data_IF_363359283563
#
_entry.id   IF_363359283563
#
_cell.length_a   1.000
_cell.length_b   1.000
_cell.length_c   1.000
_cell.angle_alpha   90.00
_cell.angle_beta   90.00
_cell.angle_gamma   90.00
#
_symmetry.space_group_name_H-M   'P 1'
#
loop_
_entity.id
_entity.type
_entity.pdbx_description
1 polymer ?
#
# COMPACT_ATOMS: atom_id res chain seq x y z
N UNK A 1 -2.72 -19.01 -8.60
CA UNK A 1 -3.37 -18.22 -7.41
C UNK A 1 -2.40 -18.98 -6.31
N UNK A 2 -1.79 -17.82 -5.84
CA UNK A 2 -0.65 -18.54 -4.46
C UNK A 2 -1.59 -17.98 -3.78
N UNK A 3 -1.95 -19.15 -2.95
CA UNK A 3 -2.94 -19.63 -1.70
C UNK A 3 -1.52 -18.70 -0.90
N UNK A 4 -2.16 -17.76 -0.23
CA UNK A 4 -1.15 -16.71 0.60
C UNK A 4 -0.90 -18.44 2.08
N UNK A 5 0.30 -18.81 2.78
CA UNK A 5 0.49 -19.51 3.84
C UNK A 5 -0.26 -18.44 4.77
N UNK A 6 -0.62 -19.17 5.89
CA UNK A 6 -1.17 -18.73 7.05
C UNK A 6 -0.33 -17.82 7.78
N UNK A 7 -0.29 -16.82 7.27
CA UNK A 7 0.63 -15.75 7.87
C UNK A 7 -0.66 -14.62 8.46
N UNK A 8 0.37 -14.27 9.83
CA UNK A 8 -0.35 -12.89 10.55
C UNK A 8 0.35 -12.09 9.79
N UNK A 9 -0.64 -10.55 9.50
CA UNK A 9 -0.09 -9.28 9.22
C UNK A 9 -0.24 -8.46 10.29
N UNK A 10 0.28 -7.68 10.84
CA UNK A 10 0.47 -6.63 11.46
C UNK A 10 0.56 -5.07 11.27
N UNK A 11 -0.79 -4.69 11.67
CA UNK A 11 -1.11 -2.89 11.89
C UNK A 11 -0.56 -2.52 13.15
N UNK A 12 0.38 -1.33 13.19
CA UNK A 12 0.97 -1.03 13.99
C UNK A 12 0.44 0.08 14.17
N UNK A 13 -0.36 1.12 15.57
CA UNK A 13 -1.18 2.01 15.60
C UNK A 13 -1.15 2.52 16.85
N UNK A 14 -1.67 3.99 17.43
CA UNK A 14 -2.13 4.45 18.39
C UNK A 14 -3.38 4.12 18.71
N UNK A 15 -3.69 4.32 20.57
CA UNK A 15 -5.40 3.54 21.04
C UNK A 15 -6.19 4.69 20.23
N UNK A 16 -6.02 6.65 19.48
CA UNK A 16 -6.67 6.50 18.65
C UNK A 16 -7.01 5.97 17.41
N UNK A 17 -5.61 5.51 16.94
CA UNK A 17 -6.26 4.58 15.38
C UNK A 17 -6.95 3.35 16.04
N UNK A 18 -6.73 2.67 16.69
CA UNK A 18 -7.60 1.54 17.04
C UNK A 18 -8.91 1.26 17.38
N UNK A 19 -9.01 2.63 18.12
CA UNK A 19 -11.10 2.74 18.63
C UNK A 19 -11.13 3.19 17.60
N UNK A 20 -10.40 3.94 15.96
CA UNK A 20 -11.01 4.71 15.08
C UNK A 20 -11.11 2.81 14.26
N UNK A 21 -10.71 2.14 14.38
CA UNK A 21 -10.66 1.03 13.54
C UNK A 21 -11.72 -0.03 14.00
N UNK A 22 -11.76 -0.17 15.15
CA UNK A 22 -13.00 -0.48 16.05
C UNK A 22 -14.09 -0.49 15.98
N UNK A 23 -14.45 0.84 16.49
CA UNK A 23 -15.77 1.89 16.14
C UNK A 23 -16.54 1.85 14.24
N UNK A 24 -15.39 1.88 13.62
CA UNK A 24 -15.90 2.03 12.16
C UNK A 24 -15.92 0.58 11.58
N UNK A 25 -15.77 -0.43 12.21
CA UNK A 25 -15.46 -1.68 11.72
C UNK A 25 -14.35 -1.83 10.46
N UNK A 26 -13.64 -0.50 10.42
CA UNK A 26 -12.82 -0.80 8.96
C UNK A 26 -11.43 0.19 9.64
N UNK A 27 -10.24 -0.39 8.32
CA UNK A 27 -9.17 0.10 7.81
C UNK A 27 -9.37 1.07 7.01
N UNK A 28 -8.31 2.35 7.28
CA UNK A 28 -8.20 3.17 6.24
C UNK A 28 -7.31 3.11 5.28
N UNK A 29 -7.27 2.94 4.16
CA UNK A 29 -6.59 2.89 2.97
C UNK A 29 -6.60 4.56 2.54
N UNK A 30 -5.18 4.96 2.61
CA UNK A 30 -4.51 6.42 2.55
C UNK A 30 -4.31 6.32 1.49
N UNK A 31 -4.99 7.78 0.34
CA UNK A 31 -4.28 8.15 -0.84
C UNK A 31 -2.70 8.40 -0.82
N UNK A 32 -1.63 7.64 -1.37
CA UNK A 32 -0.46 7.68 -1.46
C UNK A 32 0.05 8.61 -1.61
N UNK A 33 -0.18 9.55 -1.99
CA UNK A 33 0.72 11.05 -1.98
C UNK A 33 0.50 11.79 -0.76
N UNK A 34 -0.40 11.45 0.19
CA UNK A 34 -0.58 11.75 1.58
C UNK A 34 0.00 10.82 2.62
N UNK A 35 0.45 10.06 2.25
CA UNK A 35 1.60 9.73 3.21
C UNK A 35 2.94 10.14 3.46
N UNK A 36 3.86 9.05 4.63
CA UNK A 36 4.81 10.28 5.27
C UNK A 36 6.13 9.86 4.33
N UNK A 37 5.62 8.78 3.49
CA UNK A 37 6.85 8.43 2.32
C UNK A 37 6.55 8.41 1.09
N UNK A 38 6.79 9.87 0.81
CA UNK A 38 6.38 9.96 -0.74
C UNK A 38 6.96 9.80 -1.60
N UNK A 39 8.61 9.69 -1.07
CA UNK A 39 9.61 9.55 -1.97
C UNK A 39 9.51 7.80 -2.75
N UNK A 40 8.86 6.90 -2.05
CA UNK A 40 8.77 5.42 -2.54
C UNK A 40 7.98 5.00 -4.09
N UNK A 41 6.92 6.17 -3.98
CA UNK A 41 6.56 6.09 -5.08
C UNK A 41 6.58 6.52 -6.01
N UNK A 42 7.71 7.93 -6.30
CA UNK A 42 8.34 8.53 -6.64
C UNK A 42 9.39 7.75 -7.41
N UNK A 43 10.28 6.75 -6.75
CA UNK A 43 11.34 6.01 -7.01
C UNK A 43 10.38 4.93 -8.17
N UNK A 44 9.46 4.34 -8.08
CA UNK A 44 9.00 3.57 -9.48
C UNK A 44 9.01 4.18 -10.57
N UNK A 45 8.27 5.72 -10.44
CA UNK A 45 8.04 6.51 -11.68
C UNK A 45 9.61 6.64 -12.09
N UNK A 46 10.59 7.04 -11.24
CA UNK A 46 11.45 7.26 -11.81
C UNK A 46 12.57 5.90 -12.68
N UNK A 47 12.09 5.02 -11.46
CA UNK A 47 13.14 3.75 -12.76
C UNK A 47 12.19 3.55 -14.18
N UNK A 48 10.96 3.80 -14.09
CA UNK A 48 10.23 3.75 -14.76
C UNK A 48 10.46 4.63 -16.14
N UNK A 49 10.72 5.99 -15.77
CA UNK A 49 11.16 6.79 -16.47
C UNK A 49 12.93 6.61 -17.48
N UNK A 50 13.36 6.06 -16.16
CA UNK A 50 14.79 5.35 -16.76
C UNK A 50 14.62 4.52 -17.60
N UNK A 51 13.82 3.10 -17.64
CA UNK A 51 13.59 2.61 -18.41
C UNK A 51 13.05 3.43 -19.53
N UNK A 52 12.37 3.60 -20.31
CA UNK A 52 11.25 4.15 -21.15
C UNK A 52 13.10 5.57 -21.66
N UNK A 53 14.16 6.02 -21.10
CA UNK A 53 15.10 6.62 -21.45
C UNK A 53 15.80 6.19 -22.28
N UNK A 54 16.27 4.38 -21.74
CA UNK A 54 16.92 3.65 -22.25
C UNK A 54 16.36 3.03 -23.44
N UNK A 55 15.18 2.84 -23.73
CA UNK A 55 14.41 2.46 -25.10
C UNK A 55 14.76 3.27 -26.10
N UNK A 56 14.73 4.76 -25.27
CA UNK A 56 14.91 5.73 -26.69
C UNK A 56 16.35 6.15 -26.94
N UNK A 57 17.40 5.19 -26.38
CA UNK A 57 18.73 5.54 -26.83
C UNK A 57 19.46 5.11 -28.00
N UNK A 58 19.78 6.16 -29.11
CA UNK A 58 20.17 5.69 -30.33
C UNK A 58 18.66 5.44 -31.21
N UNK A 59 17.55 5.46 -30.80
CA UNK A 59 16.46 5.79 -31.76
C UNK A 59 15.71 7.10 -31.59
N UNK A 60 16.81 8.22 -32.03
CA UNK A 60 16.26 9.78 -31.90
C UNK A 60 15.20 9.95 -32.97
N UNK A 61 13.78 10.20 -33.17
CA UNK A 61 13.04 10.71 -33.94
C UNK A 61 12.19 9.09 -34.30
N UNK A 62 12.66 8.50 -34.15
CA UNK A 62 11.70 7.34 -34.61
C UNK A 62 9.90 7.49 -33.58
N UNK A 63 8.86 7.12 -34.39
CA UNK A 63 7.65 6.83 -33.58
C UNK A 63 8.17 5.91 -32.38
N UNK A 64 8.73 4.70 -32.41
CA UNK A 64 8.90 4.16 -30.98
C UNK A 64 9.82 5.06 -29.41
N UNK A 65 10.47 5.90 -30.42
CA UNK A 65 11.07 6.94 -29.22
C UNK A 65 10.31 7.88 -28.88
N UNK A 66 9.03 8.38 -29.56
CA UNK A 66 8.24 9.32 -29.79
C UNK A 66 6.76 8.88 -28.39
N UNK A 67 6.46 7.32 -28.43
CA UNK A 67 5.67 7.19 -27.54
C UNK A 67 6.60 6.40 -26.56
N UNK A 68 7.83 6.32 -26.15
CA UNK A 68 8.40 5.78 -25.05
C UNK A 68 8.62 7.59 -24.37
N UNK A 69 8.77 8.65 -24.84
CA UNK A 69 8.85 9.41 -24.64
C UNK A 69 7.32 10.05 -23.86
N UNK A 70 6.36 10.05 -24.60
CA UNK A 70 4.97 10.45 -24.13
C UNK A 70 4.92 9.44 -23.13
N UNK A 71 4.96 8.50 -22.87
CA UNK A 71 4.54 7.53 -21.91
C UNK A 71 5.05 7.91 -20.79
N UNK A 72 6.69 8.69 -20.60
CA UNK A 72 6.89 9.28 -19.68
C UNK A 72 6.44 10.42 -19.15
N UNK A 73 5.96 11.04 -20.65
CA UNK A 73 5.00 12.50 -19.83
C UNK A 73 4.15 11.87 -18.99
N UNK A 74 2.89 10.87 -19.67
CA UNK A 74 1.79 10.40 -18.82
C UNK A 74 2.10 10.22 -17.31
N UNK A 75 3.51 9.32 -16.96
CA UNK A 75 3.66 8.91 -15.82
C UNK A 75 3.94 10.19 -14.93
N UNK A 76 4.50 11.31 -15.18
CA UNK A 76 4.98 12.50 -14.51
C UNK A 76 3.56 13.22 -14.30
N UNK A 77 2.51 13.36 -15.06
CA UNK A 77 1.05 14.05 -15.10
C UNK A 77 0.29 13.18 -14.35
N UNK A 78 0.12 11.97 -14.54
CA UNK A 78 0.00 10.95 -13.78
C UNK A 78 -0.03 10.69 -12.14
N UNK A 79 0.73 11.39 -11.77
CA UNK A 79 1.41 11.40 -9.99
C UNK A 79 -0.08 12.07 -9.04
N UNK A 80 -1.18 12.19 -9.77
CA UNK A 80 -2.30 12.16 -9.09
C UNK A 80 -2.65 10.72 -9.06
N UNK A 81 -2.72 9.95 -9.13
CA UNK A 81 -3.35 8.79 -9.65
C UNK A 81 -4.33 8.01 -7.87
N UNK A 82 -5.60 7.63 -7.86
CA UNK A 82 -6.42 7.24 -7.06
C UNK A 82 -6.06 6.00 -6.54
N UNK A 83 -4.19 5.74 -6.45
CA UNK A 83 -4.03 5.03 -5.50
C UNK A 83 -4.51 4.79 -3.71
N UNK A 84 -4.52 4.13 -3.11
CA UNK A 84 -5.16 4.19 -1.76
C UNK A 84 -4.49 2.93 -1.21
N UNK A 85 -3.85 2.77 -0.16
CA UNK A 85 -2.98 2.05 0.42
C UNK A 85 -3.30 1.82 2.19
N UNK A 86 -3.61 1.01 2.09
CA UNK A 86 -3.20 0.70 4.41
C UNK A 86 -1.88 -0.39 3.72
N UNK A 87 -1.36 -0.27 5.37
CA UNK A 87 0.16 -0.86 5.54
C UNK A 87 0.23 -2.08 6.61
N UNK A 88 0.42 -3.16 6.33
CA UNK A 88 1.05 -4.10 7.23
C UNK A 88 2.33 -4.58 7.21
N UNK A 89 3.07 -4.90 8.40
CA UNK A 89 4.15 -5.87 8.82
C UNK A 89 3.95 -7.71 8.86
N UNK A 90 4.52 -8.25 8.50
CA UNK A 90 4.74 -9.46 8.60
C UNK A 90 5.52 -9.78 10.17
N UNK A 91 6.14 -8.59 10.53
CA UNK A 91 6.82 -8.48 12.27
C UNK A 91 5.86 -8.39 13.55
N UNK A 92 5.08 -9.20 14.37
CA UNK A 92 4.55 -8.97 14.95
C UNK A 92 4.91 -8.34 16.62
N UNK A 93 6.34 -8.01 16.68
CA UNK A 93 6.85 -7.26 17.97
C UNK A 93 8.39 -6.84 17.45
N UNK A 94 8.13 -5.39 16.03
CA UNK A 94 9.09 -4.61 16.00
C UNK A 94 9.51 -3.85 16.90
N UNK A 95 10.51 -3.67 17.43
CA UNK A 95 11.01 -1.73 17.87
C UNK A 95 10.82 -0.65 17.22
N UNK A 96 11.43 -0.99 15.82
CA UNK A 96 11.31 0.10 14.67
C UNK A 96 9.61 0.25 14.20
N UNK A 97 8.81 -0.72 14.25
CA UNK A 97 7.58 -0.61 13.71
C UNK A 97 6.78 0.36 15.35
N UNK A 98 7.26 -0.36 16.61
CA UNK A 98 6.59 0.72 17.35
C UNK A 98 6.82 2.23 17.30
N UNK A 99 8.50 2.15 17.52
CA UNK A 99 9.01 3.71 17.78
C UNK A 99 8.38 4.69 16.16
N UNK A 100 8.10 4.04 14.83
CA UNK A 100 7.97 4.81 13.60
C UNK A 100 6.12 4.91 13.65
N UNK A 101 5.39 3.88 13.92
CA UNK A 101 3.77 4.03 14.40
C UNK A 101 3.31 4.07 15.16
N UNK A 102 3.47 4.00 16.50
CA UNK A 102 2.93 4.43 17.71
C UNK A 102 3.72 5.88 18.35
N UNK A 103 2.51 6.55 19.21
CA UNK A 103 2.99 7.11 19.96
C UNK A 103 4.07 6.90 20.97
N UNK A 104 5.12 7.58 21.42
CA UNK A 104 6.14 7.48 22.38
C UNK A 104 5.33 6.76 23.93
N UNK A 105 4.52 7.20 24.26
CA UNK A 105 3.86 6.77 25.16
C UNK A 105 2.92 4.92 25.46
N UNK A 106 2.35 5.00 23.97
CA UNK A 106 1.83 3.79 24.52
C UNK A 106 1.09 3.55 22.52
N UNK A 107 1.03 2.47 22.03
CA UNK A 107 0.58 1.76 21.08
C UNK A 107 0.00 0.14 21.14
N UNK A 108 -0.62 0.02 20.02
CA UNK A 108 -1.16 -1.03 19.76
C UNK A 108 -0.70 -1.91 18.15
N UNK A 109 -0.93 -3.11 18.14
CA UNK A 109 -0.91 -3.48 17.17
C UNK A 109 -1.61 -4.54 17.13
N UNK A 110 -2.71 -4.91 15.73
CA UNK A 110 -3.80 -5.60 15.30
C UNK A 110 -3.24 -6.57 14.26
N UNK A 111 -2.86 -7.77 14.54
CA UNK A 111 -2.56 -8.91 13.51
C UNK A 111 -3.87 -9.44 13.18
N UNK A 112 -4.05 -9.59 12.21
CA UNK A 112 -4.84 -10.07 11.02
C UNK A 112 -4.60 -11.51 10.44
N UNK A 113 -5.59 -12.13 10.04
CA UNK A 113 -5.43 -13.96 9.67
C UNK A 113 -5.31 -13.18 7.79
N UNK A 114 -4.10 -12.93 7.36
CA UNK A 114 -3.67 -12.58 6.15
C UNK A 114 -4.65 -13.14 5.17
N UNK A 115 -4.96 -14.38 5.18
CA UNK A 115 -6.16 -15.20 4.20
C UNK A 115 -7.28 -14.48 4.13
N UNK A 116 -7.84 -14.72 5.03
CA UNK A 116 -9.17 -13.86 5.86
C UNK A 116 -9.19 -12.37 5.05
N UNK A 117 -8.37 -11.84 5.73
CA UNK A 117 -7.64 -10.26 5.30
C UNK A 117 -7.70 -9.83 3.75
N UNK A 118 -6.82 -10.99 3.08
CA UNK A 118 -7.05 -11.23 1.31
C UNK A 118 -8.38 -11.60 0.60
N UNK A 119 -9.14 -12.15 1.16
CA UNK A 119 -10.54 -12.64 1.32
C UNK A 119 -11.40 -11.45 1.09
N UNK A 120 -11.20 -10.59 1.82
CA UNK A 120 -12.21 -9.68 2.42
C UNK A 120 -11.59 -8.03 1.24
N UNK A 121 -9.98 -7.74 1.51
CA UNK A 121 -9.10 -6.94 0.11
C UNK A 121 -9.83 -7.23 -1.25
N UNK A 122 -10.14 -8.49 -1.59
CA UNK A 122 -10.21 -8.77 -3.22
C UNK A 122 -11.78 -8.15 -3.68
N UNK A 123 -12.90 -8.63 -2.59
CA UNK A 123 -14.28 -8.48 -2.67
C UNK A 123 -14.28 -6.96 -2.66
N UNK A 124 -13.78 -6.27 -1.90
CA UNK A 124 -14.19 -4.56 -2.12
C UNK A 124 -13.00 -3.96 -3.21
N UNK A 125 -12.34 -4.62 -4.15
CA UNK A 125 -11.32 -3.95 -4.73
C UNK A 125 -10.35 -4.28 -4.92
N UNK A 126 -9.64 -4.25 -3.82
CA UNK A 126 -8.44 -4.30 -3.30
C UNK A 126 -7.43 -4.96 -3.49
N UNK A 127 -6.03 -5.13 -3.54
CA UNK A 127 -4.99 -5.96 -3.94
C UNK A 127 -4.07 -5.79 -2.57
N UNK A 128 -4.05 -6.98 -2.34
CA UNK A 128 -2.80 -7.45 -0.56
C UNK A 128 -1.84 -8.27 -1.30
N UNK A 129 -0.04 -7.68 -1.15
CA UNK A 129 0.85 -8.19 -1.51
C UNK A 129 1.72 -7.73 -0.77
N UNK A 130 2.87 -8.23 -0.63
CA UNK A 130 4.57 -8.12 -0.09
C UNK A 130 5.02 -6.73 -0.90
N UNK A 131 5.58 -5.91 -0.30
CA UNK A 131 6.68 -5.22 -0.66
C UNK A 131 7.94 -6.00 -1.54
N UNK A 132 8.66 -5.56 -2.60
CA UNK A 132 9.82 -5.54 -3.02
C UNK A 132 10.64 -4.61 -2.65
N UNK A 133 11.76 -5.48 -2.61
CA UNK A 133 13.11 -4.00 -1.97
C UNK A 133 14.38 -4.97 -2.83
N UNK A 134 14.06 -5.44 -3.60
CA UNK A 134 15.40 -6.24 -4.34
C UNK A 134 15.45 -5.20 -5.88
N UNK A 135 16.61 -4.30 -5.42
CA UNK A 135 16.14 -3.33 -6.97
C UNK A 135 16.82 -3.58 -8.30
N UNK A 136 17.12 -4.76 -7.85
CA UNK A 136 17.82 -5.77 -9.25
C UNK A 136 16.30 -6.15 -10.24
N UNK A 137 15.09 -7.20 -9.26
CA UNK A 137 13.87 -7.01 -9.65
C UNK A 137 13.11 -6.21 -9.95
N UNK A 138 13.26 -5.21 -9.41
CA UNK A 138 12.51 -3.81 -9.58
C UNK A 138 12.81 -2.93 -10.72
N UNK A 139 14.12 -3.27 -11.52
CA UNK A 139 14.31 -3.06 -12.48
C UNK A 139 14.10 -3.67 -13.99
N UNK A 140 13.91 -4.69 -13.50
CA UNK A 140 13.77 -6.00 -14.34
C UNK A 140 12.10 -6.07 -14.65
N UNK A 141 11.17 -5.58 -13.26
CA UNK A 141 9.93 -5.79 -13.79
C UNK A 141 9.46 -4.63 -14.55
N UNK A 142 10.30 -3.55 -13.87
CA UNK A 142 9.83 -2.00 -14.76
C UNK A 142 10.81 -1.92 -16.29
N UNK A 143 11.51 -2.68 -16.50
CA UNK A 143 11.94 -2.92 -17.82
C UNK A 143 11.32 -3.32 -18.69
N UNK A 144 10.45 -4.52 -18.30
CA UNK A 144 9.89 -5.37 -18.78
C UNK A 144 8.60 -4.61 -19.17
N UNK A 145 7.71 -3.89 -17.96
CA UNK A 145 6.67 -2.90 -18.64
C UNK A 145 7.12 -2.13 -19.81
N UNK A 146 8.00 -1.08 -19.25
CA UNK A 146 8.61 -0.07 -20.10
C UNK A 146 8.32 -0.62 -21.49
N UNK A 147 9.06 -1.90 -21.61
CA UNK A 147 9.20 -2.25 -23.47
C UNK A 147 7.62 -3.01 -23.88
N UNK A 148 6.99 -3.40 -22.62
CA UNK A 148 5.25 -4.35 -23.52
C UNK A 148 4.83 -2.84 -22.99
N UNK A 149 4.74 -1.88 -22.68
CA UNK A 149 4.20 -0.92 -22.96
C UNK A 149 3.83 -0.30 -24.06
N UNK A 150 5.25 0.61 -24.56
CA UNK A 150 6.03 1.15 -25.74
C UNK A 150 5.85 -0.14 -26.91
N UNK A 151 5.53 -1.05 -27.11
CA UNK A 151 5.21 -2.60 -27.70
C UNK A 151 3.73 -2.39 -28.19
N UNK A 152 2.96 -2.61 -27.21
CA UNK A 152 1.61 -2.53 -27.17
C UNK A 152 1.06 -1.36 -28.08
N UNK A 153 1.63 -0.23 -27.64
CA UNK A 153 1.34 1.53 -28.09
C UNK A 153 1.27 1.27 -29.86
N UNK A 154 2.84 0.96 -29.83
CA UNK A 154 2.92 1.02 -31.34
C UNK A 154 2.64 0.08 -32.23
N UNK A 155 2.35 -1.33 -31.20
CA UNK A 155 1.03 -2.45 -32.19
C UNK A 155 -0.70 -1.64 -32.91
N UNK A 156 -0.72 -0.82 -31.77
CA UNK A 156 -2.20 -0.37 -32.10
C UNK A 156 -2.16 1.21 -32.91
N UNK A 157 -0.89 1.54 -32.82
CA UNK A 157 -0.97 3.23 -33.50
C UNK A 157 -1.42 3.03 -34.97
N UNK A 158 -2.08 3.89 -35.41
CA UNK A 158 -3.05 4.13 -36.40
C UNK A 158 -1.51 4.80 -37.97
N UNK A 159 -1.77 3.98 -39.16
CA UNK A 159 -0.91 4.91 -40.32
C UNK A 159 -1.37 6.16 -39.95
N UNK A 160 -0.22 7.16 -40.86
CA UNK A 160 -0.66 8.61 -40.35
C UNK A 160 -0.78 9.19 -38.96
N UNK A 161 -0.74 8.68 -37.84
CA UNK A 161 -1.24 9.09 -36.54
C UNK A 161 0.25 9.41 -36.10
N UNK A 162 -0.12 10.73 -35.14
CA UNK A 162 0.82 11.30 -34.04
C UNK A 162 1.05 10.11 -33.00
N UNK A 163 2.49 10.17 -32.94
CA UNK A 163 2.41 8.79 -31.69
C UNK A 163 2.35 9.37 -30.12
N UNK A 164 2.47 10.90 -30.26
CA UNK A 164 2.37 11.18 -28.72
C UNK A 164 1.47 11.42 -28.59
N UNK A 165 0.15 11.91 -29.58
CA UNK A 165 -1.49 12.30 -29.09
C UNK A 165 -2.14 10.26 -29.05
N UNK A 166 -1.63 9.46 -29.72
CA UNK A 166 -1.84 8.38 -29.32
C UNK A 166 -1.55 7.96 -28.33
N UNK A 167 -0.31 7.99 -27.89
CA UNK A 167 -0.36 7.79 -26.78
C UNK A 167 -0.56 8.08 -25.59
N UNK A 168 -0.80 9.76 -25.33
CA UNK A 168 -1.85 10.30 -24.43
C UNK A 168 -3.29 9.44 -24.90
N UNK A 169 -4.15 9.50 -25.36
CA UNK A 169 -5.11 8.77 -25.41
C UNK A 169 -5.09 7.36 -24.80
N UNK A 170 -4.28 6.48 -25.32
CA UNK A 170 -3.87 4.70 -24.91
C UNK A 170 -3.42 4.12 -23.78
N UNK A 171 -2.27 5.31 -23.36
CA UNK A 171 -1.98 4.75 -21.93
C UNK A 171 -2.74 4.26 -21.05
N UNK A 172 -3.83 4.31 -20.71
CA UNK A 172 -4.59 3.37 -19.71
C UNK A 172 -4.13 1.82 -19.59
N UNK A 173 -4.26 1.52 -20.44
CA UNK A 173 -3.78 -0.39 -20.48
C UNK A 173 -1.99 -0.32 -19.66
N UNK A 174 -1.66 0.88 -19.99
CA UNK A 174 0.38 0.89 -19.58
C UNK A 174 0.45 1.33 -18.40
N UNK A 175 -0.85 2.20 -18.16
CA UNK A 175 -0.83 2.59 -16.64
C UNK A 175 -1.51 1.93 -15.40
N UNK A 176 -2.48 1.35 -16.43
CA UNK A 176 -3.35 -0.32 -15.60
C UNK A 176 -1.85 -1.35 -15.10
N UNK A 177 -1.15 -1.44 -15.50
CA UNK A 177 -0.13 -2.49 -15.65
C UNK A 177 0.90 -1.89 -14.55
N UNK A 178 1.38 -0.59 -14.81
CA UNK A 178 2.31 0.60 -14.18
C UNK A 178 2.11 0.28 -12.00
N UNK A 179 0.98 0.30 -12.20
CA UNK A 179 -0.03 0.52 -10.69
C UNK A 179 0.28 -1.03 -10.42
N UNK A 180 0.56 -2.19 -10.95
CA UNK A 180 0.25 -3.52 -10.26
C UNK A 180 1.46 -3.69 -9.50
N UNK A 181 2.51 -2.86 -9.90
CA UNK A 181 4.08 -3.01 -9.02
C UNK A 181 4.24 -2.18 -8.55
N UNK A 182 3.95 -0.88 -9.23
CA UNK A 182 4.92 0.49 -8.75
C UNK A 182 4.73 0.63 -7.30
N UNK A 183 3.29 0.74 -6.39
CA UNK A 183 2.81 1.05 -5.26
C UNK A 183 3.51 -0.09 -4.41
N UNK A 184 4.31 -1.23 -4.47
CA UNK A 184 4.12 -2.28 -4.01
C UNK A 184 6.47 -2.17 -4.01
N UNK A 185 6.49 -1.21 -4.94
CA UNK A 185 8.33 -0.81 -4.39
C UNK A 185 8.60 -0.11 -2.94
N UNK A 186 9.36 -0.78 -2.70
CA UNK A 186 10.29 -0.18 -1.42
C UNK A 186 11.96 -0.20 -1.55
N UNK A 187 12.86 0.32 -0.41
CA UNK A 187 13.75 0.93 -0.69
C UNK A 187 14.21 -0.35 0.22
N UNK A 188 15.79 -0.91 -0.20
CA UNK A 188 15.95 -2.18 0.80
C UNK A 188 16.30 -1.97 2.15
N UNK A 189 16.71 -0.34 2.28
CA UNK A 189 16.95 -0.02 3.82
C UNK A 189 15.83 -0.43 4.77
N UNK A 190 14.80 -0.21 4.03
CA UNK A 190 13.28 -0.42 5.04
C UNK A 190 12.94 -2.03 4.68
N UNK A 191 13.42 -3.20 4.21
CA UNK A 191 13.44 -4.83 4.46
C UNK A 191 13.10 -4.94 5.87
N UNK A 192 13.40 -4.46 6.90
CA UNK A 192 13.16 -5.02 8.44
C UNK A 192 11.38 -4.99 8.20
N UNK A 193 10.94 -3.67 7.90
CA UNK A 193 9.53 -3.68 7.83
C UNK A 193 9.13 -5.06 7.57
N UNK A 194 8.95 -5.61 6.57
CA UNK A 194 8.92 -6.99 6.11
C UNK A 194 7.21 -6.18 5.47
N UNK A 195 6.89 -5.17 5.07
CA UNK A 195 5.95 -4.57 4.59
C UNK A 195 5.14 -5.66 3.47
N UNK A 196 3.53 -5.04 4.04
CA UNK A 196 2.73 -5.46 2.89
C UNK A 196 1.90 -4.44 2.96
N UNK A 197 1.19 -4.57 1.56
CA UNK A 197 0.58 -3.24 1.03
C UNK A 197 -1.00 -3.93 0.66
N UNK A 198 -1.90 -3.33 1.15
CA UNK A 198 -3.66 -3.49 0.59
C UNK A 198 -3.60 -2.05 -0.10
N UNK A 199 -3.62 -2.32 -1.70
CA UNK A 199 -3.91 -1.87 -2.48
C UNK A 199 -4.96 -1.18 -3.16
N UNK A 200 -5.59 0.31 -3.47
CA UNK A 200 -6.75 0.11 -4.49
C UNK A 200 -6.65 1.41 -5.60
N UNK A 201 -6.78 0.84 -6.87
CA UNK A 201 -6.27 1.81 -7.91
C UNK A 201 -8.40 2.05 -8.48
N UNK A 202 -8.01 3.44 -7.86
CA UNK A 202 -9.98 3.85 -7.99
C UNK A 202 -9.68 5.49 -8.74
N UNK A 203 -11.07 5.77 -9.56
CA UNK A 203 -11.45 6.77 -10.10
C UNK A 203 -11.59 8.00 -9.22
N UNK A 204 -10.85 9.13 -9.40
CA UNK A 204 -11.47 10.24 -8.56
C UNK A 204 -12.66 10.66 -8.04
N UNK A 205 -13.68 10.05 -9.51
CA UNK A 205 -15.04 9.76 -8.66
C UNK A 205 -16.00 8.94 -7.81
N UNK A 206 -14.84 8.03 -7.27
CA UNK A 206 -15.43 6.81 -6.55
C UNK A 206 -16.27 7.40 -5.34
N UNK A 207 -17.29 7.01 -4.99
CA UNK A 207 -18.32 7.25 -3.62
C UNK A 207 -17.66 6.78 -2.55
N UNK A 208 -16.86 5.59 -2.81
CA UNK A 208 -16.42 5.02 -1.44
C UNK A 208 -15.19 6.43 -0.77
N UNK A 209 -14.85 7.26 -1.47
CA UNK A 209 -13.43 8.03 -1.05
C UNK A 209 -14.33 8.97 0.14
N UNK A 210 -13.73 9.18 1.25
CA UNK A 210 -14.13 9.80 2.01
C UNK A 210 -12.61 11.14 2.68
N UNK A 211 -13.11 11.75 3.41
CA UNK A 211 -11.99 12.93 3.80
C UNK A 211 -11.95 12.47 5.38
N UNK A 212 -10.84 12.41 5.99
CA UNK A 212 -10.75 13.07 7.25
C UNK A 212 -9.42 14.14 7.84
N UNK A 213 -9.77 14.44 8.70
CA UNK A 213 -8.40 15.40 9.65
C UNK A 213 -7.47 15.07 9.56
N UNK A 214 -6.73 15.54 8.81
CA UNK A 214 -5.04 15.25 9.14
C UNK A 214 -4.04 16.54 10.00
N UNK A 215 -3.22 16.32 10.30
CA UNK A 215 -2.16 17.25 11.31
C UNK A 215 -2.13 18.59 10.30
N UNK A 216 -2.08 18.55 9.16
CA UNK A 216 -1.90 19.82 8.08
C UNK A 216 -3.12 20.35 7.35
N UNK A 217 -3.49 18.82 6.90
CA UNK A 217 -4.75 19.04 5.51
C UNK A 217 -5.46 18.24 5.64
N UNK A 218 -6.56 18.36 5.08
CA UNK A 218 -7.46 16.96 4.86
C UNK A 218 -6.78 15.55 3.88
N UNK A 219 -7.16 14.78 4.57
CA UNK A 219 -6.65 13.64 4.20
C UNK A 219 -7.91 12.89 3.65
N UNK A 220 -7.71 12.57 2.41
CA UNK A 220 -8.18 11.23 1.20
C UNK A 220 -8.21 9.77 1.81
N UNK A 221 -9.40 9.03 1.84
CA UNK A 221 -9.14 7.57 2.32
C UNK A 221 -10.05 7.31 1.82
N UNK A 222 -9.90 5.79 1.54
CA UNK A 222 -11.18 4.49 1.17
C UNK A 222 -11.02 3.68 2.20
N UNK A 223 -12.33 3.62 3.08
CA UNK A 223 -11.96 2.57 3.95
C UNK A 223 -12.39 1.40 3.66
N UNK A 224 -12.15 0.24 3.97
CA UNK A 224 -11.90 -1.63 3.79
C UNK A 224 -12.55 -1.74 4.75
N UNK A 225 -13.74 -1.98 4.88
CA UNK A 225 -14.78 -2.85 6.02
C UNK A 225 -13.91 -4.52 6.43
N UNK A 226 -13.58 -4.03 7.78
CA UNK A 226 -13.27 -5.86 8.33
C UNK A 226 -14.23 -6.85 8.58
N UNK A 227 -15.25 -6.78 8.72
CA UNK A 227 -16.52 -7.10 9.29
C UNK A 227 -16.03 -8.03 10.51
N UNK A 228 -15.78 -7.09 11.20
CA UNK A 228 -14.61 -7.68 12.87
C UNK A 228 -15.75 -8.43 13.83
N UNK A 229 -17.18 -8.23 13.41
CA UNK A 229 -17.98 -8.40 14.26
C UNK A 229 -19.02 -9.66 14.07
N UNK A 230 -18.15 -10.48 12.83
CA UNK A 230 -18.83 -11.43 12.53
C UNK A 230 -17.76 -12.80 12.44
N UNK A 231 -18.28 -14.07 11.87
CA UNK A 231 -17.76 -15.02 12.12
C UNK A 231 -16.93 -15.11 11.14
N UNK A 232 -16.57 -14.16 10.25
CA UNK A 232 -15.43 -13.81 8.65
C UNK A 232 -14.49 -13.15 9.46
N UNK A 233 -14.66 -12.48 10.72
CA UNK A 233 -13.22 -11.61 11.45
C UNK A 233 -11.80 -11.83 10.86
N UNK A 234 -11.10 -11.20 10.50
CA UNK A 234 -9.79 -11.20 10.08
C UNK A 234 -9.05 -11.10 11.44
N UNK A 235 -9.52 -10.65 12.12
CA UNK A 235 -9.06 -9.98 13.89
C UNK A 235 -8.46 -11.24 14.50
N UNK A 236 -7.11 -11.50 14.14
CA UNK A 236 -6.50 -12.78 14.96
C UNK A 236 -6.27 -12.33 16.09
N UNK A 237 -5.31 -11.27 16.74
CA UNK A 237 -4.91 -11.32 17.93
C UNK A 237 -4.73 -9.42 18.09
N UNK A 238 -4.82 -8.60 19.38
CA UNK A 238 -4.31 -7.59 19.17
C UNK A 238 -2.97 -7.12 20.94
N UNK A 239 -2.15 -7.05 20.21
CA UNK A 239 -0.75 -6.52 21.16
C UNK A 239 -0.87 -5.15 21.71
N UNK A 240 -0.86 -5.50 22.71
CA UNK A 240 -0.40 -3.69 23.58
C UNK A 240 0.91 -3.50 23.52
N UNK A 241 1.54 -2.75 22.98
CA UNK A 241 2.36 -2.23 23.33
C UNK A 241 3.57 -1.83 24.32
N UNK A 242 4.62 -0.95 24.20
CA UNK A 242 5.00 -0.97 25.56
C UNK A 242 4.41 0.67 26.21
N UNK A 243 4.40 0.15 27.41
CA UNK A 243 3.41 1.18 27.98
C UNK A 243 4.37 0.87 29.99
N UNK A 244 4.48 2.21 30.56
CA UNK A 244 4.71 2.10 32.00
C UNK A 244 3.42 1.29 32.61
N UNK A 245 2.18 1.00 32.23
CA UNK A 245 1.09 0.35 33.22
C UNK A 245 0.41 -1.25 32.45
N UNK A 246 1.24 -2.23 31.95
CA UNK A 246 0.79 -3.20 31.38
C UNK A 246 -0.52 -3.50 31.81
N UNK A 247 -0.59 -4.10 32.88
CA UNK A 247 -1.78 -4.67 33.43
C UNK A 247 -2.80 -3.80 33.50
N UNK A 248 -3.09 -2.58 33.67
CA UNK A 248 -4.39 -1.71 33.27
C UNK A 248 -4.61 -1.62 31.80
N UNK A 249 -3.70 -1.28 31.09
CA UNK A 249 -3.76 -1.62 29.51
C UNK A 249 -4.23 -2.97 28.89
N UNK A 250 -3.64 -3.97 29.64
CA UNK A 250 -4.29 -5.32 29.18
C UNK A 250 -6.08 -5.65 29.76
N UNK A 251 -6.22 -4.90 30.78
CA UNK A 251 -7.59 -5.15 31.85
C UNK A 251 -8.51 -3.72 30.25
N UNK A 252 -7.98 -2.73 30.23
CA UNK A 252 -8.98 -2.13 29.63
C UNK A 252 -9.30 -2.44 28.18
N UNK A 253 -8.27 -3.66 27.76
CA UNK A 253 -8.22 -3.79 26.52
C UNK A 253 -9.22 -4.99 26.25
N UNK A 254 -9.22 -5.78 27.21
CA UNK A 254 -10.39 -7.08 27.78
C UNK A 254 -11.76 -6.57 27.43
N UNK A 255 -12.47 -5.38 27.34
CA UNK A 255 -13.75 -4.82 26.55
C UNK A 255 -13.46 -4.97 25.30
N UNK A 256 -12.59 -5.31 24.53
CA UNK A 256 -12.48 -5.69 22.81
C UNK A 256 -13.34 -6.51 22.45
N UNK A 257 -13.63 -7.61 23.13
CA UNK A 257 -14.24 -8.58 23.12
C UNK A 257 -15.80 -8.46 22.96
N UNK A 258 -16.30 -7.18 23.40
CA UNK A 258 -17.52 -6.89 23.21
C UNK A 258 -17.80 -6.39 22.08
N UNK A 259 -16.58 -5.88 21.24
CA UNK A 259 -16.92 -4.65 19.73
C UNK A 259 -16.27 -5.61 18.65
N UNK A 260 -15.47 -6.68 19.33
CA UNK A 260 -14.82 -7.40 17.74
C UNK A 260 -14.60 -8.98 17.95
N UNK A 261 -15.01 -9.68 17.02
CA UNK A 261 -14.64 -11.46 17.17
C UNK A 261 -13.24 -11.46 17.43
N UNK A 262 -12.12 -11.70 18.30
CA UNK A 262 -10.93 -11.83 17.96
C UNK A 262 -10.52 -13.17 18.28
N UNK A 263 -10.03 -13.88 17.63
CA UNK A 263 -9.76 -15.09 17.16
C UNK A 263 -9.20 -15.82 18.30
N UNK A 264 -7.64 -15.18 18.58
CA UNK A 264 -6.10 -15.86 19.61
C UNK A 264 -5.89 -15.16 20.76
N UNK A 265 -7.27 -14.00 21.10
CA UNK A 265 -7.31 -13.25 22.15
C UNK A 265 -6.09 -11.85 22.11
N UNK A 266 -5.63 -11.51 23.08
CA UNK A 266 -5.10 -10.01 23.58
C UNK A 266 -3.41 -10.26 24.43
N UNK A 267 -2.87 -9.97 23.64
CA UNK A 267 -1.52 -9.89 24.29
C UNK A 267 -0.82 -8.94 24.54
N UNK A 268 0.45 -9.02 24.93
CA UNK A 268 1.22 -7.41 25.38
C UNK A 268 2.94 -7.87 24.43
N UNK A 269 3.44 -6.84 24.18
CA UNK A 269 4.56 -6.88 23.62
C UNK A 269 6.06 -7.59 24.98
N UNK A 270 7.10 -8.44 24.17
CA UNK A 270 7.88 -8.82 25.31
C UNK A 270 9.34 -8.51 25.11
N UNK A 271 9.20 -7.35 24.10
CA UNK A 271 10.72 -6.44 24.16
C UNK A 271 10.54 -5.60 25.44
N UNK A 272 12.47 -5.89 26.08
CA UNK A 272 12.76 -4.91 26.92
C UNK A 272 12.83 -3.73 26.89
N UNK A 273 11.51 -3.10 26.41
CA UNK A 273 11.64 -1.55 25.96
C UNK A 273 10.46 -0.36 26.84
N UNK A 274 12.05 0.66 27.42
CA UNK A 274 11.33 1.16 28.34
C UNK A 274 11.73 2.94 27.83
N UNK A 275 10.20 3.39 27.84
CA UNK A 275 10.64 5.11 26.82
C UNK A 275 11.07 5.93 28.71
N UNK A 276 12.01 6.16 28.69
CA UNK A 276 12.58 7.27 29.46
C UNK A 276 12.38 8.74 29.54
#
# INVERSE_FOLDING_TARGET
>A
MVALPSVILYHYTSGTGLLGILNADAIWATKIHFMNDTREFRHAIDLAKGSLSDLRAGRAGDRYAQIAAALGEVLESGSKIGLFVACFSEDYDSLSQWRGYCPQSFGYNIGFDGGRLLAIAREQGFHLRPCEYDPVKQAEVTRQWAKDSVDSLMASLPDGANPRDHTHEQCNDAMQKFVRFAPYFKDRGFKDEREWRMVAFLSANDTRIGLRAGRSTLIPYVPVELRSRTEDSPVWEVRVGPTPHPELAMDAMSHLFQVAKVRNGITRTMLPYRDW
#
